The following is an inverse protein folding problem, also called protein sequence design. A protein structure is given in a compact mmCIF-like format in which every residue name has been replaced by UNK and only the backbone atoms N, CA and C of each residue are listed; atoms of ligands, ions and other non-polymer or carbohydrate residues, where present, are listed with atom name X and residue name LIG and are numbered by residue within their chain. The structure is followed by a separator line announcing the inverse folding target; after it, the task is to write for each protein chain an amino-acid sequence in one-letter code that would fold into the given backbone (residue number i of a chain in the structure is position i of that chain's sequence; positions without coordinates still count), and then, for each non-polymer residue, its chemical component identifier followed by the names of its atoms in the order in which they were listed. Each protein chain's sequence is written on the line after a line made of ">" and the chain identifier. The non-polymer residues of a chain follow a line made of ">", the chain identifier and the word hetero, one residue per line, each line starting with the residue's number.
data_IF_161997127613
#
_entry.id   IF_161997127613
#
_cell.length_a   1.000
_cell.length_b   1.000
_cell.length_c   1.000
_cell.angle_alpha   90.00
_cell.angle_beta   90.00
_cell.angle_gamma   90.00
#
_symmetry.space_group_name_H-M   'P 1'
#
loop_
_entity.id
_entity.type
_entity.pdbx_description
1 polymer ?
#
# COMPACT_ATOMS: atom_id res chain seq x y z
N UNK A 1 -15.37 8.72 8.03
CA UNK A 1 -15.14 8.43 9.03
C UNK A 1 -14.15 8.72 10.48
N UNK A 2 -13.95 9.42 11.46
CA UNK A 2 -13.37 9.75 12.31
C UNK A 2 -12.01 8.71 12.59
N UNK A 3 -11.03 8.78 12.52
CA UNK A 3 -9.77 8.06 12.82
C UNK A 3 -8.83 9.04 14.06
N UNK A 4 -9.46 9.48 14.40
CA UNK A 4 -8.78 10.69 15.54
C UNK A 4 -8.84 9.99 16.79
N UNK A 5 -8.00 10.21 17.88
CA UNK A 5 -7.72 9.74 18.75
C UNK A 5 -7.23 11.13 19.76
N UNK A 6 -8.61 11.11 21.01
CA UNK A 6 -8.46 12.50 21.50
C UNK A 6 -7.43 11.97 22.91
N UNK A 7 -5.84 12.89 22.51
CA UNK A 7 -4.27 12.51 23.67
C UNK A 7 -4.63 14.23 24.43
N UNK A 8 -5.22 14.88 24.25
CA UNK A 8 -5.51 15.75 25.70
C UNK A 8 -6.18 15.38 26.93
N UNK A 9 -5.44 15.75 28.05
CA UNK A 9 -5.85 15.74 29.36
C UNK A 9 -6.26 13.49 29.43
N UNK A 10 -5.64 12.85 29.06
CA UNK A 10 -5.15 11.95 29.12
C UNK A 10 -3.97 11.66 30.13
N UNK A 11 -4.54 10.73 31.00
CA UNK A 11 -3.37 10.23 32.09
C UNK A 11 -2.49 9.37 31.53
N UNK A 12 -1.31 9.32 32.75
CA UNK A 12 -0.95 8.15 32.13
C UNK A 12 -1.33 6.57 32.23
N UNK A 13 -1.06 5.65 30.90
CA UNK A 13 -1.70 4.72 30.79
C UNK A 13 -2.01 3.61 29.69
N UNK A 14 -2.69 2.44 29.28
CA UNK A 14 -2.98 2.36 28.06
C UNK A 14 -4.52 2.33 27.51
N UNK A 15 -4.81 3.04 26.36
CA UNK A 15 -6.13 3.08 25.63
C UNK A 15 -5.77 2.27 24.97
N UNK A 16 -7.60 1.62 24.44
CA UNK A 16 -7.73 0.47 23.36
C UNK A 16 -8.58 1.35 22.65
N UNK A 17 -8.22 1.93 21.39
CA UNK A 17 -9.17 2.12 20.15
C UNK A 17 -9.25 0.80 18.64
N UNK A 18 -11.11 1.71 18.54
CA UNK A 18 -11.40 0.10 17.34
C UNK A 18 -11.49 1.49 16.64
N UNK A 19 -11.57 1.00 15.23
CA UNK A 19 -12.00 1.92 14.33
C UNK A 19 -12.41 0.67 12.91
N UNK A 20 -13.26 0.55 12.44
CA UNK A 20 -13.72 -0.10 11.20
C UNK A 20 -13.35 0.53 10.05
N UNK A 21 -12.55 0.20 9.21
CA UNK A 21 -12.11 0.48 7.85
C UNK A 21 -12.75 0.08 6.72
N UNK A 22 -13.53 1.14 5.97
CA UNK A 22 -14.45 0.57 4.82
C UNK A 22 -13.73 1.06 3.75
N UNK A 23 -14.09 0.74 2.05
CA UNK A 23 -13.43 1.14 1.32
C UNK A 23 -13.74 2.80 1.16
N UNK A 24 -14.59 3.20 1.53
CA UNK A 24 -14.38 4.97 1.22
C UNK A 24 -13.15 5.39 2.25
N UNK A 25 -12.54 4.70 2.38
CA UNK A 25 -11.12 5.36 3.17
C UNK A 25 -9.86 5.51 1.91
N UNK A 26 -10.02 4.70 0.83
CA UNK A 26 -9.43 4.24 -0.51
C UNK A 26 -9.94 4.84 -1.53
N UNK A 27 -11.22 4.94 -1.34
CA UNK A 27 -11.83 6.20 -2.31
C UNK A 27 -11.63 7.67 -2.18
N UNK A 28 -11.49 8.04 -0.70
CA UNK A 28 -10.91 8.99 -0.13
C UNK A 28 -9.58 9.62 -0.24
N UNK A 29 -8.83 8.66 -0.40
CA UNK A 29 -7.48 8.70 -1.09
C UNK A 29 -6.86 8.57 -2.83
N UNK A 30 -8.00 8.41 -3.22
CA UNK A 30 -7.83 8.42 -4.57
C UNK A 30 -7.27 6.78 -5.07
N UNK A 31 -7.08 5.87 -4.17
CA UNK A 31 -7.04 4.47 -4.21
C UNK A 31 -7.67 3.62 -5.38
N UNK A 32 -7.25 3.13 -6.24
CA UNK A 32 -8.71 2.57 -7.19
C UNK A 32 -7.96 0.89 -7.22
N UNK A 33 -7.05 0.38 -6.85
CA UNK A 33 -6.53 -0.80 -6.36
C UNK A 33 -8.03 -1.53 -5.69
N UNK A 34 -8.34 -0.63 -4.60
CA UNK A 34 -9.04 -1.01 -3.00
C UNK A 34 -11.17 -0.68 -3.66
N UNK A 35 -11.60 -1.57 -4.08
CA UNK A 35 -12.67 -1.72 -4.46
C UNK A 35 -13.69 -1.52 -3.55
N UNK A 36 -13.29 -2.47 -2.18
CA UNK A 36 -13.96 -2.41 -0.59
C UNK A 36 -12.41 -2.93 0.01
N UNK A 37 -13.12 -2.97 1.05
CA UNK A 37 -12.36 -3.05 2.74
C UNK A 37 -13.46 -3.62 4.01
N UNK A 38 -13.04 -4.41 4.21
CA UNK A 38 -13.70 -4.81 5.36
C UNK A 38 -12.28 -5.19 6.87
N UNK A 39 -11.94 -4.19 7.18
CA UNK A 39 -10.93 -4.65 8.50
C UNK A 39 -10.72 -3.40 9.69
N UNK A 40 -10.77 -4.11 10.32
CA UNK A 40 -10.57 -3.63 11.60
C UNK A 40 -9.01 -3.50 12.50
N UNK A 41 -8.81 -1.79 12.50
CA UNK A 41 -7.87 -1.84 12.87
C UNK A 41 -7.89 -1.22 14.79
N UNK A 42 -6.86 -2.03 15.39
CA UNK A 42 -6.96 -2.06 16.75
C UNK A 42 -5.64 -0.71 17.05
N UNK A 43 -6.20 -0.17 17.78
CA UNK A 43 -4.77 0.83 18.65
C UNK A 43 -4.94 0.54 19.77
N UNK A 44 -3.83 0.45 20.43
CA UNK A 44 -3.68 0.40 21.61
C UNK A 44 -2.38 1.59 21.69
N UNK A 45 -2.60 2.45 22.49
CA UNK A 45 -2.31 4.23 22.57
C UNK A 45 -1.38 4.05 24.11
N UNK A 46 -0.07 3.62 24.43
CA UNK A 46 0.58 3.51 25.76
C UNK A 46 0.99 4.80 25.93
N UNK A 47 0.63 5.88 26.84
CA UNK A 47 1.00 7.05 27.02
C UNK A 47 2.27 7.20 28.63
N UNK A 48 3.10 7.72 28.41
CA UNK A 48 4.08 8.01 29.77
C UNK A 48 4.19 9.24 30.01
N UNK A 49 5.20 9.55 30.83
CA UNK A 49 5.98 10.79 31.16
C UNK A 49 6.45 11.05 29.79
N UNK A 50 5.28 12.33 28.70
CA UNK A 50 6.70 12.43 28.38
C UNK A 50 7.07 11.85 26.62
N UNK A 51 6.32 10.89 26.71
CA UNK A 51 6.31 9.78 25.40
C UNK A 51 5.20 9.22 25.03
N UNK A 52 4.22 9.13 23.83
CA UNK A 52 3.76 8.33 23.23
C UNK A 52 3.86 7.43 22.33
N UNK A 53 3.69 6.00 22.55
CA UNK A 53 3.48 5.44 21.48
C UNK A 53 1.98 4.62 21.14
N UNK A 54 1.62 4.13 20.22
CA UNK A 54 0.60 3.79 19.24
C UNK A 54 0.78 2.25 18.41
N UNK A 55 0.23 1.44 19.45
CA UNK A 55 0.42 -0.11 18.71
C UNK A 55 -0.81 -0.45 17.72
N UNK A 56 -0.45 -0.52 16.45
CA UNK A 56 -1.76 -0.94 15.50
C UNK A 56 -1.64 -2.30 15.03
N UNK A 57 -2.73 -2.74 15.09
CA UNK A 57 -3.28 -4.12 14.50
C UNK A 57 -4.07 -3.74 13.68
N UNK A 58 -4.07 -4.55 13.07
CA UNK A 58 -5.58 -4.55 11.39
C UNK A 58 -5.38 -5.91 11.13
N UNK A 59 -6.82 -6.66 11.14
CA UNK A 59 -7.04 -7.68 10.88
C UNK A 59 -8.58 -7.60 9.88
N UNK A 60 -8.63 -8.28 8.84
CA UNK A 60 -9.47 -8.44 7.59
C UNK A 60 -9.84 -9.09 6.51
N UNK A 61 -10.12 -7.96 5.75
CA UNK A 61 -9.95 -8.46 4.38
C UNK A 61 -10.18 -7.31 3.28
N UNK A 62 -9.52 -7.60 2.20
CA UNK A 62 -9.30 -6.41 1.16
C UNK A 62 -10.07 -6.89 0.09
N UNK A 63 -11.43 -6.00 -0.87
CA UNK A 63 -11.44 -6.46 -2.31
C UNK A 63 -10.81 -5.85 -2.90
N UNK A 64 -10.19 -6.51 -4.03
CA UNK A 64 -9.40 -6.08 -5.18
C UNK A 64 -9.42 -6.69 -6.33
N UNK A 65 -9.45 -5.89 -7.46
CA UNK A 65 -9.56 -7.00 -9.04
C UNK A 65 -8.56 -7.49 -9.06
N UNK A 66 -8.63 -8.75 -9.55
CA UNK A 66 -7.35 -9.79 -10.13
C UNK A 66 -6.67 -9.46 -11.56
N UNK A 67 -5.35 -9.17 -11.01
CA UNK A 67 -4.25 -8.60 -12.29
C UNK A 67 -4.54 -9.78 -13.64
N UNK A 68 -4.99 -10.86 -13.23
CA UNK A 68 -4.95 -11.83 -14.77
C UNK A 68 -6.32 -11.66 -15.11
N UNK A 69 -7.86 -11.80 -14.68
CA UNK A 69 -9.05 -11.97 -15.26
C UNK A 69 -9.86 -10.99 -15.22
N UNK A 70 -9.57 -10.04 -14.24
CA UNK A 70 -10.32 -8.69 -14.08
C UNK A 70 -11.92 -8.84 -13.28
N UNK A 71 -11.78 -10.29 -12.45
CA UNK A 71 -12.84 -10.11 -11.65
C UNK A 71 -12.13 -9.97 -9.98
N UNK A 72 -13.19 -9.26 -9.23
CA UNK A 72 -12.88 -8.95 -7.85
C UNK A 72 -12.94 -10.25 -7.22
N UNK A 73 -11.79 -10.34 -6.29
CA UNK A 73 -11.03 -11.11 -5.19
C UNK A 73 -11.27 -10.48 -3.46
N UNK A 74 -11.24 -11.67 -2.83
CA UNK A 74 -10.81 -10.71 -1.71
C UNK A 74 -9.50 -11.38 -0.91
N UNK A 75 -8.65 -10.48 -0.53
CA UNK A 75 -7.52 -10.67 0.08
C UNK A 75 -8.09 -10.50 1.47
N UNK A 76 -7.22 -11.65 2.56
CA UNK A 76 -6.78 -11.42 3.82
C UNK A 76 -6.07 -10.32 4.24
N UNK A 77 -6.25 -9.42 5.01
CA UNK A 77 -4.97 -8.47 5.42
C UNK A 77 -5.16 -9.12 7.43
N UNK A 78 -3.30 -9.10 7.29
CA UNK A 78 -3.26 -9.41 8.86
C UNK A 78 -1.79 -8.33 9.15
N UNK A 79 -1.98 -7.53 10.37
CA UNK A 79 -0.57 -6.98 9.99
C UNK A 79 -0.34 -6.21 11.80
N UNK A 80 0.59 -6.05 11.85
CA UNK A 80 1.02 -5.11 13.25
C UNK A 80 2.21 -4.39 12.89
N UNK A 81 1.86 -3.02 13.47
CA UNK A 81 2.75 -1.85 13.12
C UNK A 81 2.81 -0.36 14.63
N UNK A 82 3.85 -0.24 14.58
CA UNK A 82 3.79 0.37 15.95
C UNK A 82 4.16 2.10 15.32
N UNK A 83 3.45 2.96 16.20
CA UNK A 83 4.22 4.28 15.96
C UNK A 83 4.68 4.99 17.13
N UNK A 84 5.51 6.17 17.11
CA UNK A 84 6.03 6.92 18.36
C UNK A 84 5.04 7.94 17.94
N UNK A 85 4.54 9.02 18.94
CA UNK A 85 4.14 10.20 19.03
C UNK A 85 5.20 11.09 19.85
N UNK A 86 5.64 12.04 19.31
CA UNK A 86 5.93 13.38 19.82
C UNK A 86 5.20 14.54 19.77
N UNK A 87 5.55 15.15 20.80
CA UNK A 87 4.74 16.30 20.67
C UNK A 87 5.99 17.62 20.91
N UNK A 88 6.04 18.06 19.78
CA UNK A 88 6.96 19.40 19.61
C UNK A 88 6.46 20.62 18.64
N UNK A 89 6.80 21.42 18.64
CA UNK A 89 6.52 22.96 18.19
C UNK A 89 6.80 22.49 16.95
N UNK A 90 5.95 23.17 15.71
CA UNK A 90 6.23 23.57 14.48
C UNK A 90 7.60 24.48 14.65
N UNK A 91 8.92 24.20 13.97
CA UNK A 91 10.01 24.54 13.44
C UNK A 91 10.70 24.00 14.92
N UNK A 92 11.09 22.99 15.22
CA UNK A 92 12.26 22.37 16.59
C UNK A 92 12.68 21.63 15.34
N UNK A 93 13.81 21.74 15.32
CA UNK A 93 14.74 20.54 13.83
C UNK A 93 14.48 18.91 14.86
N UNK A 94 13.43 18.48 14.27
CA UNK A 94 13.31 17.16 14.57
C UNK A 94 13.70 16.41 13.60
N UNK A 95 15.02 15.31 13.52
CA UNK A 95 15.90 14.74 12.60
C UNK A 95 14.03 13.78 12.26
N UNK A 96 14.27 14.15 10.81
CA UNK A 96 12.84 13.36 9.87
C UNK A 96 13.13 11.71 10.40
N UNK A 97 12.50 11.35 10.84
CA UNK A 97 12.41 9.40 10.62
C UNK A 97 11.28 9.18 10.43
N UNK A 98 10.85 8.71 9.76
CA UNK A 98 9.55 7.61 9.19
C UNK A 98 8.47 7.09 10.50
N UNK A 99 9.61 7.06 11.40
CA UNK A 99 9.07 6.27 12.92
C UNK A 99 8.18 7.28 14.00
N UNK A 100 7.75 8.29 13.54
CA UNK A 100 7.15 9.25 14.44
C UNK A 100 6.03 10.21 14.13
N UNK A 101 4.96 10.22 14.36
CA UNK A 101 3.82 11.04 14.24
C UNK A 101 4.31 12.76 14.98
N UNK A 102 4.61 13.57 15.01
CA UNK A 102 4.87 15.46 15.33
C UNK A 102 3.35 15.47 15.59
N UNK A 103 3.18 15.98 16.85
CA UNK A 103 1.82 16.59 17.25
C UNK A 103 2.26 17.87 17.97
N UNK A 104 1.24 19.07 17.10
CA UNK A 104 1.64 20.70 18.38
C UNK A 104 1.26 20.27 19.54
N UNK A 105 2.02 20.98 20.91
CA UNK A 105 1.30 20.60 22.13
C UNK A 105 -0.30 21.36 21.90
N UNK A 106 -0.68 22.24 21.38
CA UNK A 106 -1.69 22.99 21.24
C UNK A 106 -2.96 21.56 20.99
N UNK A 107 -2.76 21.42 19.98
CA UNK A 107 -3.65 19.83 19.50
C UNK A 107 -3.87 18.87 20.49
N UNK A 108 -5.25 18.64 20.47
CA UNK A 108 -5.67 17.89 21.50
C UNK A 108 -6.08 16.24 20.62
N UNK A 109 -6.06 16.20 19.63
CA UNK A 109 -6.08 14.92 18.98
C UNK A 109 -5.04 14.69 18.18
N UNK A 110 -4.86 13.30 17.53
CA UNK A 110 -3.95 12.44 17.07
C UNK A 110 -4.60 12.29 15.88
N UNK A 111 -4.18 12.30 14.63
CA UNK A 111 -4.77 11.34 13.52
C UNK A 111 -4.35 10.51 12.53
N UNK A 112 -4.88 9.61 12.88
CA UNK A 112 -3.91 8.29 13.10
C UNK A 112 -4.92 7.71 11.21
N UNK A 113 -5.59 8.41 10.72
CA UNK A 113 -6.20 8.34 8.97
C UNK A 113 -5.07 7.66 8.18
N UNK A 114 -4.17 8.39 7.71
CA UNK A 114 -2.97 8.24 7.15
C UNK A 114 -1.86 6.98 7.49
N UNK A 115 -1.59 6.63 8.48
CA UNK A 115 -1.07 5.81 8.79
C UNK A 115 -1.57 4.42 9.02
N UNK A 116 -2.90 4.54 9.14
CA UNK A 116 -3.93 3.14 9.07
C UNK A 116 -3.50 2.85 7.62
N UNK A 117 -4.19 3.98 6.42
CA UNK A 117 -4.25 3.79 5.31
C UNK A 117 -2.98 3.08 4.67
N UNK A 118 -1.71 4.06 5.04
CA UNK A 118 -0.98 3.03 4.74
C UNK A 118 -0.34 1.97 4.86
N UNK A 119 -0.55 1.56 6.07
CA UNK A 119 -0.29 -0.04 6.50
C UNK A 119 -0.78 -1.21 6.00
N UNK A 120 -2.20 -0.94 5.87
CA UNK A 120 -3.12 -1.82 4.87
C UNK A 120 -2.50 -1.77 3.17
N UNK A 121 -2.24 -0.75 2.86
CA UNK A 121 -1.78 -0.45 1.38
C UNK A 121 -0.67 -1.24 1.36
N UNK A 122 0.54 -1.16 2.01
CA UNK A 122 1.61 -1.93 2.14
C UNK A 122 1.80 -3.50 2.25
N UNK A 123 0.45 -3.84 3.17
CA UNK A 123 0.54 -5.35 3.44
C UNK A 123 -0.39 -6.07 2.23
N UNK A 124 -0.82 -5.25 0.93
CA UNK A 124 -1.25 -5.86 0.38
C UNK A 124 -0.49 -6.26 -1.08
N UNK A 125 -0.60 -7.81 -1.87
CA UNK A 125 0.30 -8.10 -2.67
C UNK A 125 0.53 -6.74 -3.95
N UNK A 126 1.45 -6.98 -4.22
CA UNK A 126 1.76 -6.22 -5.15
C UNK A 126 1.42 -6.93 -6.50
N UNK A 127 1.29 -7.98 -6.58
CA UNK A 127 0.33 -9.04 -7.85
C UNK A 127 -0.77 -9.27 -6.91
N UNK A 128 -1.95 -8.89 -7.63
CA UNK A 128 -3.02 -9.75 -6.90
C UNK A 128 -3.31 -10.86 -7.74
N UNK A 129 -3.55 -12.14 -7.82
CA UNK A 129 -4.37 -12.61 -8.28
C UNK A 129 -5.08 -14.07 -8.11
N UNK A 130 -6.24 -14.41 -8.15
CA UNK A 130 -6.85 -15.88 -7.97
C UNK A 130 -6.20 -16.73 -7.63
N UNK A 131 -5.69 -17.83 -6.96
CA UNK A 131 -5.34 -19.50 -7.13
C UNK A 131 -5.51 -20.20 -8.57
N UNK A 132 -4.26 -21.03 -8.53
CA UNK A 132 -4.68 -21.92 -9.66
C UNK A 132 -5.89 -22.12 -10.00
N UNK A 133 -6.72 -22.04 -11.59
CA UNK A 133 -8.13 -22.72 -11.73
C UNK A 133 -9.10 -21.51 -11.26
N UNK A 134 -9.00 -20.95 -10.30
CA UNK A 134 -9.80 -19.78 -9.89
C UNK A 134 -10.17 -19.01 -10.65
N UNK A 135 -9.34 -18.53 -11.94
CA UNK A 135 -10.16 -17.58 -12.60
C UNK A 135 -10.96 -18.09 -13.17
N UNK A 136 -11.51 -16.42 -13.94
CA UNK A 136 -12.67 -16.67 -15.11
C UNK A 136 -11.86 -17.76 -16.53
N UNK A 137 -12.77 -18.38 -16.87
CA UNK A 137 -12.12 -19.18 -17.80
C UNK A 137 -11.93 -18.90 -19.06
N UNK A 138 -13.12 -17.82 -19.31
CA UNK A 138 -13.43 -17.43 -20.73
C UNK A 138 -12.12 -15.83 -21.13
N UNK A 139 -12.04 -15.34 -19.55
CA UNK A 139 -10.77 -14.31 -19.81
C UNK A 139 -9.37 -14.83 -20.10
N UNK A 140 -9.04 -16.09 -19.11
CA UNK A 140 -7.78 -16.60 -19.20
C UNK A 140 -7.46 -17.25 -20.69
N UNK A 141 -8.87 -17.50 -21.73
CA UNK A 141 -8.75 -17.80 -23.12
C UNK A 141 -8.40 -17.23 -23.63
N UNK A 142 -9.31 -15.68 -24.08
CA UNK A 142 -8.93 -14.33 -24.44
C UNK A 142 -7.38 -14.02 -24.38
N UNK A 143 -6.65 -13.61 -23.25
CA UNK A 143 -5.43 -13.83 -22.70
C UNK A 143 -4.51 -14.68 -23.39
N UNK A 144 -4.90 -16.01 -23.70
CA UNK A 144 -4.22 -16.90 -24.58
C UNK A 144 -3.98 -16.64 -25.70
N UNK A 145 -5.26 -16.58 -26.42
CA UNK A 145 -5.29 -16.19 -27.85
C UNK A 145 -4.48 -14.66 -28.04
N UNK A 146 -4.56 -13.97 -27.01
CA UNK A 146 -4.40 -12.26 -27.37
C UNK A 146 -2.21 -13.06 -27.42
N UNK A 147 -1.67 -13.75 -26.73
CA UNK A 147 -0.11 -14.18 -26.65
C UNK A 147 -0.13 -14.65 -27.78
N UNK A 148 -1.00 -15.83 -28.09
CA UNK A 148 -0.27 -16.43 -29.44
C UNK A 148 -0.49 -15.63 -30.67
N UNK A 149 -1.49 -14.14 -31.04
CA UNK A 149 -1.29 -13.40 -31.96
C UNK A 149 -0.22 -12.65 -31.85
N UNK A 150 0.26 -12.35 -30.54
CA UNK A 150 1.75 -11.40 -30.41
C UNK A 150 2.59 -12.31 -30.90
N UNK A 151 2.99 -13.86 -30.64
CA UNK A 151 4.24 -14.57 -30.87
C UNK A 151 4.00 -14.51 -32.14
N UNK A 152 3.13 -14.80 -33.05
CA UNK A 152 2.79 -14.83 -34.62
C UNK A 152 3.79 -13.68 -35.30
N UNK A 153 2.90 -12.63 -34.71
CA UNK A 153 3.44 -11.06 -35.15
C UNK A 153 5.05 -10.95 -34.71
N UNK A 154 5.78 -11.39 -33.84
CA UNK A 154 7.01 -11.25 -33.36
C UNK A 154 7.83 -12.07 -35.06
N UNK A 155 7.69 -13.52 -35.26
CA UNK A 155 8.24 -14.18 -35.81
C UNK A 155 8.17 -13.39 -37.56
N UNK A 156 6.80 -12.57 -37.98
CA UNK A 156 6.81 -12.20 -38.95
C UNK A 156 7.69 -10.75 -38.89
N UNK A 157 8.36 -10.31 -37.83
CA UNK A 157 8.98 -8.81 -38.08
C UNK A 157 10.47 -9.40 -37.53
N UNK A 158 10.95 -9.18 -39.06
CA UNK A 158 12.54 -8.97 -39.03
C UNK A 158 12.69 -7.93 -38.09
N UNK A 159 13.87 -8.57 -36.60
CA UNK A 159 13.84 -7.30 -35.60
C UNK A 159 14.92 -6.41 -36.10
N UNK A 160 14.29 -5.23 -36.13
CA UNK A 160 14.85 -4.13 -36.21
C UNK A 160 15.18 -3.46 -34.85
N UNK A 161 15.97 -3.85 -34.50
CA UNK A 161 17.20 -3.13 -33.25
C UNK A 161 17.70 -2.04 -33.94
N UNK A 162 16.97 -0.79 -32.81
CA UNK A 162 17.64 0.13 -32.75
C UNK A 162 19.10 0.66 -32.81
N UNK A 163 19.70 -0.51 -32.29
CA UNK A 163 21.18 -0.90 -31.71
C UNK A 163 22.02 -1.06 -33.04
N UNK A 164 21.32 -2.21 -33.96
CA UNK A 164 22.46 -2.64 -34.98
C UNK A 164 23.26 -1.65 -35.63
N UNK A 165 22.90 -0.12 -35.44
CA UNK A 165 24.47 0.19 -36.36
C UNK A 165 25.76 0.64 -35.13
N UNK A 166 25.59 0.41 -34.11
CA UNK A 166 26.17 0.25 -32.75
C UNK A 166 27.47 -0.59 -33.47
N UNK A 167 26.87 -2.09 -33.89
CA UNK A 167 27.90 -3.07 -34.06
C UNK A 167 28.92 -2.66 -34.95
N UNK A 168 28.48 -2.23 -35.54
CA UNK A 168 29.33 -1.76 -37.04
C UNK A 168 30.56 -0.61 -35.90
N UNK A 169 29.55 0.58 -35.22
CA UNK A 169 30.40 1.78 -35.15
C UNK A 169 31.88 1.13 -34.19
N UNK A 170 31.53 -0.27 -33.03
CA UNK A 170 32.63 -0.96 -32.49
C UNK A 170 33.67 -2.00 -33.58
N UNK A 171 32.78 -2.24 -33.97
CA UNK A 171 33.83 -3.26 -35.14
C UNK A 171 34.85 -2.54 -35.96
N UNK A 172 34.52 -0.53 -36.23
CA UNK A 172 35.41 -0.49 -36.65
C UNK A 172 36.36 0.53 -35.98
N UNK A 173 35.82 0.80 -34.78
CA UNK A 173 37.32 0.98 -33.52
C UNK A 173 38.16 -0.01 -33.23
N UNK A 174 38.13 -1.05 -33.75
CA UNK A 174 39.30 -2.33 -33.17
C UNK A 174 40.20 -2.22 -34.75
N UNK A 175 40.14 -1.52 -35.51
CA UNK A 175 41.27 -1.58 -36.68
C UNK A 175 41.57 -0.30 -36.55
N UNK A 176 42.63 -0.02 -35.41
CA UNK A 176 43.21 1.46 -35.58
C UNK A 176 44.06 0.71 -34.37
#
# INVERSE_FOLDING_TARGET
>A
MDYKIHISGLAQGKYEYEFPVKGDLFREYGNQQVMDADVTARVTLEKGSGWMNAHLRGDGKVTVECDRCLEDMEIPVDFEASLAIRTARLGEETEDSDEFIIVDPSEAEVDLKQFIYDYICVNLPMVASHPEGECNPEMLAKIEALRAGQEKKKEETETYSPFSGLKDLLDKGKKK
#
